data_IF_088379466343
#
_entry.id   IF_088379466343
#
_cell.length_a   1.000
_cell.length_b   1.000
_cell.length_c   1.000
_cell.angle_alpha   90.00
_cell.angle_beta   90.00
_cell.angle_gamma   90.00
#
_symmetry.space_group_name_H-M   'P 1'
#
loop_
_entity.id
_entity.type
_entity.pdbx_description
1 polymer ?
#
# COMPACT_ATOMS: atom_id res chain seq x y z
N UNK A 1 10.30 -39.02 25.86
CA UNK A 1 10.28 -38.32 24.37
C UNK A 1 9.07 -36.78 24.40
N UNK A 2 9.77 -36.03 24.27
CA UNK A 2 9.14 -34.60 24.59
C UNK A 2 8.56 -34.18 23.07
N UNK A 3 7.38 -33.88 23.11
CA UNK A 3 7.03 -33.37 21.96
C UNK A 3 6.88 -31.83 22.09
N UNK A 4 7.81 -31.42 21.35
CA UNK A 4 8.30 -29.98 21.29
C UNK A 4 6.24 -29.34 20.19
N UNK A 5 5.96 -29.00 21.26
CA UNK A 5 4.81 -28.14 20.80
C UNK A 5 5.26 -27.16 19.38
N UNK A 6 5.01 -27.54 18.93
CA UNK A 6 5.11 -26.44 17.70
C UNK A 6 4.06 -25.23 17.99
N UNK A 7 4.44 -24.04 18.64
CA UNK A 7 3.64 -22.67 19.08
C UNK A 7 3.04 -22.45 17.10
N UNK A 8 1.80 -22.72 16.70
CA UNK A 8 1.03 -22.27 15.27
C UNK A 8 1.59 -21.19 15.48
N UNK A 9 2.64 -20.46 15.04
CA UNK A 9 2.94 -18.84 15.15
C UNK A 9 1.56 -18.69 13.65
N UNK A 10 0.36 -17.82 14.18
CA UNK A 10 -0.77 -17.38 13.41
C UNK A 10 0.35 -16.69 11.84
N UNK A 11 0.33 -17.06 11.07
CA UNK A 11 0.97 -16.69 9.80
C UNK A 11 0.05 -15.98 9.06
N UNK A 12 -0.09 -15.09 8.63
CA UNK A 12 -0.96 -13.82 7.98
C UNK A 12 -0.63 -14.18 6.65
N UNK A 13 -1.74 -13.95 5.91
CA UNK A 13 -1.39 -13.34 4.70
C UNK A 13 -0.58 -11.83 4.26
N UNK A 14 0.10 -11.72 3.20
CA UNK A 14 0.62 -10.35 3.04
C UNK A 14 0.01 -9.30 3.35
N UNK A 15 -1.66 -9.67 2.50
CA UNK A 15 -2.34 -8.11 2.83
C UNK A 15 -3.00 -7.91 4.37
N UNK A 16 -3.43 -9.30 5.21
CA UNK A 16 -3.55 -9.12 6.44
C UNK A 16 -2.12 -8.76 7.37
N UNK A 17 -1.29 -8.69 7.09
CA UNK A 17 0.03 -8.07 7.93
C UNK A 17 0.16 -6.76 7.51
N UNK A 18 -0.09 -6.45 6.18
CA UNK A 18 -0.25 -5.04 5.76
C UNK A 18 -0.88 -4.14 6.63
N UNK A 19 -2.59 -4.58 6.35
CA UNK A 19 -3.69 -3.86 7.09
C UNK A 19 -3.54 -4.07 8.64
N UNK A 20 -2.82 -4.90 9.35
CA UNK A 20 -2.74 -5.01 10.60
C UNK A 20 -1.73 -4.11 11.47
N UNK A 21 -0.12 -4.00 10.53
CA UNK A 21 0.81 -3.60 11.37
C UNK A 21 1.35 -2.24 10.22
N UNK A 22 0.58 -2.08 9.74
CA UNK A 22 0.69 -0.68 9.08
C UNK A 22 0.06 0.12 10.09
N UNK A 23 0.54 0.83 11.25
CA UNK A 23 -0.27 1.16 11.93
C UNK A 23 -0.79 2.66 11.69
N UNK A 24 0.29 3.68 10.56
CA UNK A 24 -0.40 5.13 10.08
C UNK A 24 -1.27 4.89 8.99
N UNK A 25 -1.27 3.71 8.60
CA UNK A 25 -2.17 3.90 6.86
C UNK A 25 -3.39 3.38 7.30
N UNK A 26 -3.45 2.25 8.56
CA UNK A 26 -4.46 2.19 9.45
C UNK A 26 -5.17 3.13 10.07
N UNK A 27 -4.83 3.97 11.15
CA UNK A 27 -5.48 4.97 11.85
C UNK A 27 -5.96 5.99 10.49
N UNK A 28 -5.82 5.96 9.55
CA UNK A 28 -6.55 6.79 8.72
C UNK A 28 -7.62 6.11 8.14
N UNK A 29 -7.49 5.06 7.91
CA UNK A 29 -8.81 4.00 7.27
C UNK A 29 -8.45 3.82 5.92
N UNK A 30 -6.98 4.06 5.73
CA UNK A 30 -6.77 2.81 4.12
C UNK A 30 -6.31 1.84 4.40
N UNK A 31 -7.10 0.48 3.55
CA UNK A 31 -7.18 -0.88 3.60
C UNK A 31 -6.60 -1.45 2.40
N UNK A 32 -5.94 -2.73 2.02
CA UNK A 32 -5.53 -3.02 1.01
C UNK A 32 -6.86 -4.02 0.58
N UNK A 33 -7.55 -4.12 -0.24
CA UNK A 33 -7.96 -4.91 -0.51
C UNK A 33 -8.15 -5.92 -1.62
N UNK A 34 -6.89 -6.31 -2.62
CA UNK A 34 -6.40 -6.69 -3.21
C UNK A 34 -4.48 -6.94 -3.45
N UNK A 35 -4.30 -8.17 -3.37
CA UNK A 35 -2.72 -8.17 -3.61
C UNK A 35 -2.52 -9.23 -4.38
N UNK A 36 -2.16 -9.31 -5.64
CA UNK A 36 -1.58 -10.29 -6.41
C UNK A 36 0.06 -10.37 -6.94
N UNK A 37 0.42 -10.82 -7.67
CA UNK A 37 1.57 -11.03 -8.50
C UNK A 37 1.80 -9.87 -8.97
N UNK A 38 2.99 -8.73 -8.74
CA UNK A 38 2.93 -7.36 -9.77
C UNK A 38 2.23 -6.29 -9.32
N UNK A 39 1.04 -6.81 -8.95
CA UNK A 39 -0.22 -5.60 -8.36
C UNK A 39 -0.95 -5.70 -7.03
N UNK A 40 -1.12 -4.51 -6.73
CA UNK A 40 -1.91 -4.05 -5.15
C UNK A 40 -3.06 -3.49 -5.56
N UNK A 41 -4.06 -3.53 -4.81
CA UNK A 41 -4.89 -2.15 -4.69
C UNK A 41 -5.16 -1.90 -2.92
N UNK A 42 -5.24 -0.70 -3.03
CA UNK A 42 -5.75 0.25 -1.43
C UNK A 42 -7.07 1.18 -1.80
N UNK A 43 -7.65 1.11 -0.26
CA UNK A 43 -8.81 1.64 -1.12
C UNK A 43 -9.36 2.63 0.76
N UNK A 44 -9.96 3.71 0.64
CA UNK A 44 -9.99 4.49 1.55
C UNK A 44 -11.54 5.63 0.97
N UNK A 45 -12.59 6.05 2.16
CA UNK A 45 -13.21 6.54 1.97
C UNK A 45 -13.34 7.77 2.47
N UNK A 46 -13.20 8.89 1.95
CA UNK A 46 -12.70 10.60 2.18
C UNK A 46 -14.02 10.95 3.18
N UNK A 47 -13.04 10.97 4.71
CA UNK A 47 -14.21 11.90 5.71
C UNK A 47 -13.42 12.94 6.27
N UNK A 48 -14.30 13.79 7.43
CA UNK A 48 -14.08 14.74 7.78
C UNK A 48 -12.55 15.12 8.51
N UNK A 49 -11.99 13.91 9.00
CA UNK A 49 -10.70 14.33 9.22
C UNK A 49 -9.58 14.29 8.39
N UNK A 50 -9.81 13.81 7.30
CA UNK A 50 -8.40 13.53 5.65
C UNK A 50 -9.14 15.39 5.15
N UNK A 51 -9.54 15.83 5.80
CA UNK A 51 -9.52 17.26 4.92
C UNK A 51 -8.56 18.50 5.46
N UNK A 52 -8.22 19.09 4.82
CA UNK A 52 -7.46 20.12 4.32
C UNK A 52 -7.98 21.80 4.96
N UNK A 53 -6.80 22.96 4.99
CA UNK A 53 -7.79 23.93 5.25
C UNK A 53 -8.56 24.42 4.39
N UNK A 54 -8.30 24.06 3.08
CA UNK A 54 -9.09 24.21 1.87
C UNK A 54 -10.30 23.57 1.79
N UNK A 55 -10.65 22.29 2.64
CA UNK A 55 -12.11 21.91 2.69
C UNK A 55 -12.01 20.60 1.35
N UNK A 56 -10.72 20.52 0.86
CA UNK A 56 -10.47 18.93 0.24
C UNK A 56 -9.11 18.27 0.70
N UNK A 57 -9.73 17.13 0.45
CA UNK A 57 -8.78 15.89 0.92
C UNK A 57 -7.48 16.21 0.96
N UNK A 58 -6.57 16.46 1.99
CA UNK A 58 -5.40 16.05 2.43
C UNK A 58 -4.25 15.53 1.15
N UNK A 59 -3.11 15.76 0.63
CA UNK A 59 -2.42 15.41 -0.12
C UNK A 59 -1.38 14.10 0.49
N UNK A 60 -1.30 14.48 1.72
CA UNK A 60 -0.59 13.06 2.48
C UNK A 60 -1.49 11.64 2.64
N UNK A 61 -3.08 11.91 2.54
CA UNK A 61 -4.06 10.91 2.56
C UNK A 61 -3.80 10.50 1.24
N UNK A 62 -3.61 11.23 0.04
CA UNK A 62 -3.39 10.09 -1.46
C UNK A 62 -1.81 9.32 -1.27
N UNK A 63 -1.22 9.81 -0.85
CA UNK A 63 0.34 9.32 -0.70
C UNK A 63 0.72 8.30 0.40
N UNK A 64 -0.45 8.55 1.63
CA UNK A 64 -0.22 6.98 2.37
C UNK A 64 -1.03 6.36 1.80
N UNK A 65 -2.17 6.23 0.95
CA UNK A 65 -2.96 5.34 0.21
C UNK A 65 -2.06 4.63 -0.88
N UNK A 66 -1.54 5.33 -1.70
CA UNK A 66 -0.66 4.83 -2.48
C UNK A 66 0.39 4.28 -2.10
N UNK A 67 1.18 4.63 -0.93
CA UNK A 67 2.50 3.93 -0.65
C UNK A 67 2.20 2.45 -0.08
N UNK A 68 0.86 2.74 0.97
CA UNK A 68 0.23 1.38 1.37
C UNK A 68 0.16 -0.07 0.08
N UNK A 69 -0.56 0.52 -1.02
CA UNK A 69 -0.33 -0.47 -2.22
C UNK A 69 1.20 -0.40 -2.85
N UNK A 70 2.01 0.14 -3.06
CA UNK A 70 3.47 0.47 -3.18
C UNK A 70 4.10 -0.63 -1.91
N UNK A 71 3.26 -0.68 -0.89
CA UNK A 71 4.53 -1.43 0.12
C UNK A 71 4.20 -2.89 -0.18
N UNK A 72 2.52 -3.15 -0.54
CA UNK A 72 2.39 -4.28 -0.48
C UNK A 72 3.02 -5.28 -2.05
N UNK A 73 2.72 -4.42 -3.07
CA UNK A 73 3.60 -4.87 -4.09
C UNK A 73 5.54 -4.73 -4.24
N UNK A 74 5.49 -4.41 -3.04
CA UNK A 74 7.69 -4.02 -2.94
C UNK A 74 7.95 -5.15 -2.24
N UNK A 75 6.78 -5.66 -1.09
CA UNK A 75 6.74 -6.64 -0.51
C UNK A 75 6.61 -8.22 -0.68
N UNK A 76 5.79 -8.65 -1.96
CA UNK A 76 5.20 -9.60 -2.60
C UNK A 76 6.42 -10.86 -2.91
N UNK A 77 7.72 -10.57 -3.00
CA UNK A 77 8.52 -11.37 -3.52
C UNK A 77 8.97 -12.58 -1.90
N UNK A 78 8.53 -11.95 -0.70
CA UNK A 78 8.72 -12.24 0.18
C UNK A 78 10.35 -11.96 0.98
N UNK A 79 10.46 -10.47 0.55
CA UNK A 79 12.03 -10.33 1.25
C UNK A 79 11.47 -8.41 1.57
N UNK A 80 12.42 -8.02 3.09
CA UNK A 80 11.77 -6.85 3.31
C UNK A 80 12.36 -5.78 2.20
N UNK A 81 11.18 -4.99 1.77
CA UNK A 81 11.28 -3.99 0.90
C UNK A 81 10.93 -2.68 1.11
N UNK A 82 12.07 -1.73 1.46
CA UNK A 82 11.83 -0.51 1.68
C UNK A 82 11.54 1.31 0.68
N UNK A 83 10.64 1.24 0.72
CA UNK A 83 10.38 2.88 -0.12
C UNK A 83 11.62 3.60 0.18
N UNK A 84 12.81 4.35 -1.08
CA UNK A 84 13.50 5.10 -0.77
C UNK A 84 13.45 6.36 -1.38
N UNK A 85 12.72 6.08 -2.52
CA UNK A 85 12.20 7.50 -3.45
C UNK A 85 11.11 7.22 -4.02
N UNK A 86 10.04 8.15 -3.28
CA UNK A 86 9.14 8.27 -4.47
C UNK A 86 8.62 9.56 -4.85
N UNK A 87 8.06 9.73 -5.99
CA UNK A 87 7.63 10.97 -6.47
C UNK A 87 5.92 10.80 -6.46
N UNK A 88 5.04 12.03 -6.66
CA UNK A 88 3.26 12.10 -6.43
C UNK A 88 3.42 13.51 -7.16
N UNK A 89 2.42 12.99 -8.01
CA UNK A 89 2.04 14.23 -8.94
C UNK A 89 0.15 13.96 -8.64
N UNK A 90 -0.32 15.03 -8.04
CA UNK A 90 -1.32 15.62 -7.72
C UNK A 90 -1.81 16.25 -8.79
N UNK A 91 -3.20 15.70 -9.52
CA UNK A 91 -3.70 16.53 -10.79
C UNK A 91 -5.71 16.57 -10.53
N UNK A 92 -6.24 16.26 -9.41
CA UNK A 92 -7.18 16.36 -9.26
C UNK A 92 -7.59 16.70 -7.55
N UNK A 93 -8.12 17.24 -7.06
CA UNK A 93 -8.66 17.63 -5.84
C UNK A 93 -9.83 15.98 -5.53
N UNK A 94 -9.78 15.74 -4.41
CA UNK A 94 -10.98 15.27 -3.92
C UNK A 94 -11.73 15.29 -2.70
N UNK A 95 -13.01 15.14 -2.21
CA UNK A 95 -13.96 15.99 -1.40
C UNK A 95 -14.16 15.22 -0.85
N UNK A 96 -14.79 15.54 0.42
CA UNK A 96 -15.81 14.58 1.52
C UNK A 96 -16.62 13.71 0.51
N UNK A 97 -16.92 12.12 1.11
CA UNK A 97 -17.53 11.31 0.41
C UNK A 97 -16.78 10.24 -0.89
N UNK A 98 -15.83 10.95 -1.28
CA UNK A 98 -15.13 10.20 -2.47
C UNK A 98 -14.32 8.79 -1.78
N UNK A 99 -15.01 8.02 -2.98
CA UNK A 99 -13.98 6.22 -2.02
C UNK A 99 -12.69 6.16 -2.95
N UNK A 100 -11.23 6.24 -2.48
CA UNK A 100 -10.42 6.47 -2.82
C UNK A 100 -10.17 5.74 -3.82
N UNK A 101 -9.34 4.51 -4.73
CA UNK A 101 -8.52 3.39 -5.28
C UNK A 101 -7.34 3.76 -5.40
N UNK A 102 -6.00 3.61 -5.29
CA UNK A 102 -4.40 3.34 -5.15
C UNK A 102 -4.93 1.80 -5.88
N UNK A 103 -4.08 1.48 -7.22
CA UNK A 103 -3.79 0.66 -7.77
C UNK A 103 -1.77 1.02 -8.27
N UNK A 104 -1.34 -0.23 -7.53
CA UNK A 104 0.10 -0.16 -7.73
C UNK A 104 0.35 -1.33 -8.99
N UNK A 105 1.18 -0.81 -9.48
CA UNK A 105 1.92 -2.12 -10.50
C UNK A 105 3.06 -2.31 -10.61
N UNK A 106 3.94 -3.41 -10.63
CA UNK A 106 5.49 -3.95 -10.66
C UNK A 106 5.95 -3.45 -12.46
N UNK A 107 6.58 -2.35 -12.11
CA UNK A 107 7.18 -2.36 -13.57
C UNK A 107 8.54 -2.76 -13.95
N UNK A 108 8.82 -2.88 -13.03
CA UNK A 108 10.57 -3.74 -12.97
C UNK A 108 10.56 -4.13 -11.46
N UNK A 109 11.12 -5.85 -11.31
CA UNK A 109 11.13 -6.10 -10.71
C UNK A 109 12.67 -6.21 -10.65
N UNK A 110 13.61 -5.36 -10.45
CA UNK A 110 15.11 -5.23 -10.12
C UNK A 110 15.47 -6.40 -8.80
N UNK A 111 16.46 -7.19 -8.90
CA UNK A 111 17.06 -7.72 -7.89
C UNK A 111 17.06 -7.12 -6.56
N UNK A 112 17.73 -5.58 -6.32
CA UNK A 112 17.95 -4.66 -5.33
C UNK A 112 16.77 -3.64 -5.34
N UNK A 113 16.59 -3.08 -6.70
CA UNK A 113 15.62 -1.85 -6.80
C UNK A 113 14.83 -1.66 -7.64
N UNK A 114 13.83 -2.60 -6.94
CA UNK A 114 12.07 -2.55 -7.41
C UNK A 114 12.01 -1.13 -8.11
N UNK A 115 11.05 -0.85 -8.96
CA UNK A 115 10.23 -0.10 -9.51
C UNK A 115 8.77 -0.15 -10.07
N UNK A 116 7.67 0.65 -9.30
CA UNK A 116 6.77 0.58 -9.52
C UNK A 116 6.04 1.92 -10.00
N UNK A 117 4.64 1.32 -10.69
CA UNK A 117 3.68 2.60 -11.11
C UNK A 117 2.20 2.58 -10.01
N UNK A 118 2.27 4.03 -9.56
CA UNK A 118 1.07 3.76 -8.70
C UNK A 118 -0.20 5.00 -9.28
N UNK A 119 -1.51 4.40 -9.70
CA UNK A 119 -2.42 5.33 -10.12
C UNK A 119 -3.36 5.20 -9.13
N UNK A 120 -4.45 6.83 -8.03
CA UNK A 120 -5.02 6.81 -7.68
C UNK A 120 -6.36 7.40 -8.06
N UNK A 121 -7.13 6.78 -8.05
CA UNK A 121 -8.93 7.07 -8.82
C UNK A 121 -9.70 7.11 -7.95
N UNK A 122 -10.83 8.05 -8.19
CA UNK A 122 -11.60 7.77 -7.12
C UNK A 122 -13.06 7.15 -8.26
N UNK A 123 -14.12 6.49 -7.52
CA UNK A 123 -15.45 6.10 -7.70
C UNK A 123 -15.87 6.17 -8.99
N UNK A 124 -15.67 7.17 -9.50
CA UNK A 124 -15.74 7.89 -11.18
C UNK A 124 -15.17 7.19 -12.34
N UNK A 125 -14.00 6.71 -11.60
CA UNK A 125 -12.63 6.62 -12.43
C UNK A 125 -11.83 7.55 -12.83
N UNK A 126 -11.78 8.56 -12.19
CA UNK A 126 -11.25 9.74 -12.54
C UNK A 126 -9.96 9.68 -11.71
N UNK A 127 -9.07 10.27 -13.01
CA UNK A 127 -7.60 9.70 -12.36
C UNK A 127 -7.04 11.24 -11.22
N UNK A 128 -6.73 11.01 -10.00
CA UNK A 128 -6.32 12.29 -9.16
C UNK A 128 -5.12 12.15 -8.62
N UNK A 129 -4.53 11.26 -9.06
CA UNK A 129 -2.48 11.59 -8.95
C UNK A 129 -1.86 10.19 -9.20
N UNK A 130 -0.81 10.59 -9.48
CA UNK A 130 -0.35 9.35 -10.38
C UNK A 130 1.18 9.23 -8.75
N UNK A 131 1.69 8.07 -8.68
CA UNK A 131 2.91 8.18 -7.98
C UNK A 131 4.04 7.01 -8.48
N UNK A 132 5.09 7.91 -8.71
CA UNK A 132 6.33 6.18 -8.77
C UNK A 132 6.74 5.73 -7.78
N UNK A 133 7.37 5.32 -7.38
CA UNK A 133 7.77 4.28 -6.21
C UNK A 133 9.46 3.38 -6.43
N UNK A 134 10.45 4.16 -6.17
CA UNK A 134 11.51 3.51 -6.38
C UNK A 134 11.80 2.67 -4.56
N UNK A 135 11.87 1.44 -4.86
CA UNK A 135 12.03 0.34 -3.45
C UNK A 135 14.03 0.12 -3.20
N UNK A 136 14.30 -0.30 -1.93
CA UNK A 136 15.27 -0.95 -2.08
C UNK A 136 14.78 -2.21 -1.65
N UNK A 137 15.34 -4.10 -1.72
CA UNK A 137 15.29 -4.84 -0.79
C UNK A 137 16.51 -5.26 0.06
N UNK A 138 16.05 -5.49 1.45
CA UNK A 138 16.94 -5.54 2.55
C UNK A 138 17.39 -7.28 2.29
N UNK A 139 18.24 -7.34 3.07
CA UNK A 139 18.77 -8.63 3.24
C UNK A 139 18.31 -9.77 4.06
N UNK A 140 16.71 -9.48 3.95
CA UNK A 140 16.13 -9.64 5.69
C UNK A 140 14.73 -10.65 4.66
N UNK A 141 14.22 -11.64 5.36
CA UNK A 141 12.84 -12.14 4.98
C UNK A 141 11.92 -10.95 5.36
N UNK A 142 10.86 -11.04 4.91
CA UNK A 142 9.89 -10.72 5.15
C UNK A 142 8.35 -11.60 5.33
N UNK A 143 7.80 -12.59 6.37
CA UNK A 143 6.85 -13.82 6.54
C UNK A 143 5.87 -13.26 6.75
N UNK A 144 4.93 -14.10 5.78
CA UNK A 144 3.54 -14.23 5.19
C UNK A 144 3.46 -15.33 5.15
N UNK A 145 2.28 -15.90 4.81
CA UNK A 145 2.14 -17.09 4.82
C UNK A 145 1.84 -17.20 2.84
N UNK A 146 0.93 -16.12 2.12
CA UNK A 146 0.70 -15.80 0.90
C UNK A 146 -0.35 -14.23 0.31
N UNK A 147 0.21 -14.22 -0.42
CA UNK A 147 -0.21 -12.75 -0.86
C UNK A 147 -1.54 -12.27 -0.34
N UNK A 148 -2.82 -13.21 -0.17
CA UNK A 148 -4.46 -13.07 -0.29
C UNK A 148 -5.07 -13.80 0.11
#
# INVERSE_FOLDING_TARGET
MYLCGKNSLFIMTLLEKLNTEDHFAASIGAQLILVAPGVARAQLTVTERHLNGGGVCQGGVLYTLADLAFAAVANSHGILTLGISNTITFMKSCQLGDTLTAECREVLDHRKLPYCDIHITNQKGELLATMTGLAYRLNRDFEYDQLM
#
